data_IF_429058591635
#
_entry.id   IF_429058591635
#
_cell.length_a   1.000
_cell.length_b   1.000
_cell.length_c   1.000
_cell.angle_alpha   90.00
_cell.angle_beta   90.00
_cell.angle_gamma   90.00
#
_symmetry.space_group_name_H-M   'P 1'
#
loop_
_entity.id
_entity.type
_entity.pdbx_description
1 polymer ?
#
# COMPACT_ATOMS: atom_id res chain seq x y z
N UNK A 1 27.06 26.32 -12.96
CA UNK A 1 26.14 24.74 -13.46
C UNK A 1 24.63 25.16 -12.37
N UNK A 2 23.53 25.59 -13.02
CA UNK A 2 22.30 26.06 -12.37
C UNK A 2 21.57 25.22 -12.05
N UNK A 3 21.31 24.04 -11.44
CA UNK A 3 20.92 23.00 -11.19
C UNK A 3 19.49 23.66 -10.72
N UNK A 4 18.61 23.57 -11.72
CA UNK A 4 16.82 23.90 -11.67
C UNK A 4 16.12 22.74 -10.77
N UNK A 5 16.28 22.79 -9.82
CA UNK A 5 15.41 21.95 -8.63
C UNK A 5 14.19 22.03 -8.39
N UNK A 6 13.09 21.89 -9.35
CA UNK A 6 12.41 22.45 -8.74
C UNK A 6 11.58 21.47 -7.61
N UNK A 7 11.94 20.85 -6.93
CA UNK A 7 11.94 19.98 -5.68
C UNK A 7 12.82 19.24 -5.09
N UNK A 8 13.58 20.55 -4.23
CA UNK A 8 14.05 20.10 -2.59
C UNK A 8 14.70 20.66 -2.41
N UNK A 9 13.94 21.24 -1.44
CA UNK A 9 14.91 22.06 -0.11
C UNK A 9 14.76 21.35 0.73
N UNK A 10 15.20 20.80 1.07
CA UNK A 10 15.66 20.17 2.47
C UNK A 10 16.65 21.35 3.58
N UNK A 11 15.79 22.49 3.67
CA UNK A 11 16.48 23.45 4.44
C UNK A 11 16.38 23.02 5.64
N UNK A 12 16.86 21.81 6.33
CA UNK A 12 16.69 22.58 8.07
C UNK A 12 16.68 23.75 8.66
N UNK A 13 16.31 24.57 8.06
CA UNK A 13 16.27 26.01 8.16
C UNK A 13 15.85 26.48 9.95
N UNK A 14 16.64 25.90 10.88
CA UNK A 14 17.09 26.85 11.99
C UNK A 14 14.99 26.80 12.90
N UNK A 15 14.03 26.83 12.25
CA UNK A 15 12.94 26.77 12.42
C UNK A 15 12.17 25.73 11.79
N UNK A 16 12.54 24.40 11.87
CA UNK A 16 11.63 23.30 11.76
C UNK A 16 11.04 22.79 13.21
N UNK A 17 10.16 22.91 13.32
CA UNK A 17 9.36 22.96 14.54
C UNK A 17 9.09 21.27 14.87
N UNK A 18 9.39 20.56 15.89
CA UNK A 18 8.98 19.16 15.66
C UNK A 18 7.28 18.97 14.83
N UNK A 19 6.31 19.70 15.13
CA UNK A 19 5.16 19.80 14.22
C UNK A 19 5.27 19.70 12.96
N UNK A 20 5.73 20.56 12.72
CA UNK A 20 6.23 20.97 11.04
C UNK A 20 6.95 19.70 10.21
N UNK A 21 8.13 18.94 10.83
CA UNK A 21 8.82 17.82 10.82
C UNK A 21 7.30 16.82 11.16
N UNK A 22 6.78 16.67 11.97
CA UNK A 22 5.34 15.44 11.51
C UNK A 22 4.58 15.28 10.43
N UNK A 23 4.24 16.94 10.38
CA UNK A 23 3.57 17.21 9.45
C UNK A 23 3.67 16.99 7.87
N UNK A 24 5.16 17.08 7.86
CA UNK A 24 6.49 16.72 6.09
C UNK A 24 6.18 14.88 6.39
N UNK A 25 6.48 14.24 7.46
CA UNK A 25 6.34 12.67 7.37
C UNK A 25 4.95 12.05 7.03
N UNK A 26 4.01 12.96 7.70
CA UNK A 26 2.48 12.41 7.47
C UNK A 26 2.08 12.47 6.17
N UNK A 27 2.39 13.81 5.40
CA UNK A 27 1.92 14.21 4.09
C UNK A 27 2.52 12.89 3.06
N UNK A 28 4.00 12.39 3.46
CA UNK A 28 4.46 11.60 2.65
C UNK A 28 4.02 10.13 2.85
N UNK A 29 3.28 10.00 3.64
CA UNK A 29 2.77 8.44 4.26
C UNK A 29 1.91 8.71 3.68
N UNK A 30 0.87 9.83 3.22
CA UNK A 30 -0.32 9.25 2.44
C UNK A 30 0.02 9.48 1.30
N UNK A 31 0.68 9.98 0.65
CA UNK A 31 1.55 10.32 -0.72
C UNK A 31 1.69 8.90 -1.36
N UNK A 32 2.45 8.51 -0.21
CA UNK A 32 2.42 6.62 -0.65
C UNK A 32 1.44 5.80 -0.78
N UNK A 33 0.42 6.28 -0.37
CA UNK A 33 -0.82 4.61 -0.70
C UNK A 33 -0.74 5.28 -2.10
N UNK A 34 -1.65 3.72 -2.89
CA UNK A 34 -1.58 3.86 -4.15
C UNK A 34 -3.04 3.11 -4.03
N UNK A 35 -4.12 3.39 -4.75
CA UNK A 35 -5.07 2.91 -5.32
C UNK A 35 -5.00 1.62 -5.72
N UNK A 36 -6.18 0.62 -5.77
CA UNK A 36 -5.83 -1.01 -6.25
C UNK A 36 -5.84 -1.08 -7.41
N UNK A 37 -4.76 -1.86 -7.91
CA UNK A 37 -4.45 -2.03 -9.47
C UNK A 37 -4.51 -3.70 -9.82
N UNK A 38 -5.38 -4.52 -11.14
CA UNK A 38 -4.85 -5.26 -11.40
C UNK A 38 -3.64 -5.94 -11.48
N UNK A 39 -2.93 -6.82 -11.43
CA UNK A 39 -1.94 -7.61 -11.67
C UNK A 39 -2.35 -8.92 -11.96
N UNK A 40 -0.62 -9.32 -12.81
CA UNK A 40 -0.97 -10.96 -13.18
C UNK A 40 -0.58 -11.70 -12.36
N UNK A 41 -0.88 -12.79 -12.06
CA UNK A 41 -0.75 -14.02 -11.27
C UNK A 41 0.75 -14.34 -10.84
N UNK A 42 1.40 -13.65 -11.57
CA UNK A 42 3.24 -14.28 -11.26
C UNK A 42 3.97 -13.26 -10.62
N UNK A 43 3.05 -11.57 -10.64
CA UNK A 43 3.46 -10.85 -10.10
C UNK A 43 3.13 -10.84 -8.18
N UNK A 44 2.07 -11.93 -7.91
CA UNK A 44 1.15 -11.90 -7.02
C UNK A 44 2.12 -13.13 -6.17
N UNK A 45 2.55 -13.88 -6.86
CA UNK A 45 3.33 -15.58 -6.80
C UNK A 45 4.93 -14.72 -6.37
N UNK A 46 5.48 -14.21 -6.77
CA UNK A 46 6.52 -13.98 -6.57
C UNK A 46 6.96 -12.58 -5.64
N UNK A 47 5.64 -11.68 -5.46
CA UNK A 47 5.56 -10.83 -4.17
C UNK A 47 5.64 -11.89 -2.64
N UNK A 48 4.61 -13.13 -3.04
CA UNK A 48 4.49 -14.09 -2.16
C UNK A 48 5.82 -15.02 -1.54
N UNK A 49 7.01 -15.26 -2.37
CA UNK A 49 7.92 -15.95 -2.66
C UNK A 49 9.08 -14.74 -2.53
N UNK A 50 8.78 -13.74 -1.89
CA UNK A 50 9.84 -13.01 -1.83
C UNK A 50 10.55 -12.92 -0.30
N UNK A 51 9.32 -12.74 0.80
CA UNK A 51 9.80 -12.98 1.92
C UNK A 51 8.27 -13.81 2.92
N UNK A 52 8.38 -13.79 3.77
CA UNK A 52 6.87 -14.26 4.82
C UNK A 52 5.86 -13.12 4.24
N UNK A 53 4.77 -13.56 4.85
CA UNK A 53 3.80 -12.31 5.00
C UNK A 53 3.28 -11.90 5.66
N UNK A 54 2.90 -10.56 5.80
CA UNK A 54 2.16 -10.20 7.23
C UNK A 54 0.70 -10.01 7.37
N UNK A 55 0.10 -10.64 7.95
CA UNK A 55 -1.49 -10.31 8.21
C UNK A 55 -2.16 -11.59 7.02
N UNK A 56 -1.65 -12.16 6.60
CA UNK A 56 -2.43 -13.74 5.73
C UNK A 56 -3.21 -13.94 5.98
N UNK A 57 -4.48 -13.76 5.50
CA UNK A 57 -5.49 -13.95 5.40
C UNK A 57 -6.54 -14.50 4.66
N UNK A 58 -7.71 -15.05 4.85
CA UNK A 58 -8.52 -15.72 3.37
C UNK A 58 -10.12 -15.84 3.75
N UNK A 59 -10.98 -15.83 3.06
CA UNK A 59 -12.34 -16.26 3.66
C UNK A 59 -12.94 -17.06 3.75
N UNK A 60 -13.63 -17.38 4.11
CA UNK A 60 -13.98 -18.44 4.59
C UNK A 60 -14.82 -19.93 3.30
N UNK A 61 -15.05 -19.22 2.63
CA UNK A 61 -15.20 -19.56 1.03
C UNK A 61 -14.02 -19.52 0.19
N UNK A 62 -13.24 -19.37 0.65
CA UNK A 62 -11.69 -19.40 -0.09
C UNK A 62 -11.58 -18.40 -1.22
N UNK A 63 -12.61 -17.74 -1.31
CA UNK A 63 -12.59 -16.56 -2.80
C UNK A 63 -11.75 -15.77 -2.44
N UNK A 64 -11.47 -14.95 -1.44
CA UNK A 64 -10.36 -14.30 -1.20
C UNK A 64 -8.91 -14.55 -0.23
N UNK A 65 -8.15 -13.98 -0.77
CA UNK A 65 -6.90 -14.03 -0.11
C UNK A 65 -6.09 -12.95 -0.07
N UNK A 66 -5.51 -12.31 1.19
CA UNK A 66 -4.75 -10.96 1.04
C UNK A 66 -3.93 -11.32 1.86
N UNK A 67 -2.17 -10.67 1.96
CA UNK A 67 -1.33 -11.01 2.53
C UNK A 67 -0.71 -9.43 2.37
N UNK A 68 0.54 -9.53 3.35
CA UNK A 68 1.28 -7.61 3.22
C UNK A 68 2.23 -8.14 3.15
N UNK A 69 3.33 -7.40 2.50
CA UNK A 69 4.60 -7.06 2.71
C UNK A 69 5.41 -6.90 3.96
N UNK A 70 6.32 -7.11 4.39
CA UNK A 70 7.10 -6.96 5.99
C UNK A 70 7.79 -5.71 5.43
N UNK A 71 8.06 -5.30 4.44
CA UNK A 71 8.64 -3.69 3.70
C UNK A 71 7.94 -2.71 4.08
N UNK A 72 8.55 -1.59 4.69
CA UNK A 72 7.24 -0.42 4.93
C UNK A 72 7.97 0.63 4.14
N UNK A 73 7.23 1.02 2.69
CA UNK A 73 7.68 1.96 1.60
C UNK A 73 7.93 3.39 2.53
N UNK A 74 6.97 3.59 2.84
CA UNK A 74 6.85 5.03 4.25
C UNK A 74 5.65 4.96 5.14
N UNK A 75 6.53 5.02 6.40
CA UNK A 75 5.93 5.00 8.01
C UNK A 75 5.42 3.71 7.94
N UNK A 76 3.68 3.41 7.97
CA UNK A 76 3.36 2.52 8.18
C UNK A 76 2.96 1.75 6.85
N UNK A 77 3.32 2.39 5.78
CA UNK A 77 2.90 2.30 4.31
C UNK A 77 3.45 0.90 3.92
N UNK A 78 2.85 0.14 3.03
CA UNK A 78 3.08 -1.43 2.51
C UNK A 78 2.53 -2.00 1.23
N UNK A 79 3.15 -2.16 0.54
CA UNK A 79 2.70 -2.91 -0.37
C UNK A 79 1.89 -4.20 0.07
N UNK A 80 0.28 -4.37 -0.62
CA UNK A 80 -0.72 -5.23 0.17
C UNK A 80 -1.13 -6.44 -1.48
N UNK A 81 -1.02 -7.50 -1.17
CA UNK A 81 -1.25 -8.36 -2.41
C UNK A 81 -3.34 -8.60 -1.79
N UNK A 82 -3.49 -9.24 -2.69
CA UNK A 82 -4.87 -9.64 -2.86
C UNK A 82 -5.19 -10.76 -3.76
N UNK A 83 -6.09 -12.05 -4.00
CA UNK A 83 -6.56 -12.77 -5.10
C UNK A 83 -8.38 -12.44 -4.77
N UNK A 84 -8.83 -12.35 -5.83
CA UNK A 84 -10.21 -12.89 -6.06
C UNK A 84 -10.70 -13.70 -6.62
N UNK A 85 -11.08 -15.31 -6.77
CA UNK A 85 -11.21 -16.20 -7.52
C UNK A 85 -9.78 -16.23 -8.46
N UNK A 86 -9.99 -15.89 -9.86
CA UNK A 86 -8.54 -16.14 -10.83
C UNK A 86 -8.10 -14.88 -11.11
N UNK A 87 -8.48 -13.64 -10.11
CA UNK A 87 -7.74 -12.01 -10.53
C UNK A 87 -6.77 -11.90 -9.46
N UNK A 88 -6.03 -10.77 -9.47
CA UNK A 88 -5.18 -11.22 -8.65
C UNK A 88 -5.35 -8.78 -8.69
N UNK A 89 -5.09 -8.46 -7.42
CA UNK A 89 -4.49 -7.31 -7.22
C UNK A 89 -3.79 -6.79 -6.38
N UNK A 90 -2.82 -5.32 -6.23
CA UNK A 90 -2.14 -5.03 -5.60
C UNK A 90 -2.57 -3.79 -5.20
N UNK A 91 -2.40 -3.11 -3.76
CA UNK A 91 -2.42 -1.72 -3.71
C UNK A 91 -1.96 -1.62 -2.43
N UNK A 92 -1.73 -0.42 -1.71
CA UNK A 92 -0.29 0.08 -1.38
C UNK A 92 -0.87 1.48 -0.17
N UNK A 93 -1.12 0.69 1.07
CA UNK A 93 -1.72 1.30 2.02
C UNK A 93 -1.06 1.13 3.38
N UNK A 94 -1.62 1.64 4.68
CA UNK A 94 -1.42 1.10 6.20
C UNK A 94 -1.68 -0.24 6.57
N UNK A 95 -0.38 -0.97 7.19
CA UNK A 95 0.28 -1.91 7.24
C UNK A 95 -1.27 -2.83 8.64
N UNK A 96 -1.50 -1.65 9.12
CA UNK A 96 -2.92 -2.02 10.14
C UNK A 96 -4.55 -2.59 9.43
N UNK A 97 -4.45 -2.48 7.84
CA UNK A 97 -5.42 -2.69 7.74
C UNK A 97 -5.95 -4.46 7.75
N UNK A 98 -7.36 -4.58 8.18
CA UNK A 98 -7.83 -6.20 8.23
C UNK A 98 -8.51 -6.59 6.89
N UNK A 99 -7.96 -7.38 6.37
CA UNK A 99 -8.68 -8.12 5.54
C UNK A 99 -9.86 -7.77 4.68
N UNK A 100 -11.77 -7.67 5.53
CA UNK A 100 -11.97 -6.95 5.41
C UNK A 100 -12.06 -5.44 4.66
N UNK A 101 -11.34 -4.80 5.45
CA UNK A 101 -11.06 -3.08 4.61
C UNK A 101 -10.39 -2.96 3.46
N UNK A 102 -9.00 -4.43 3.53
CA UNK A 102 -8.50 -4.77 2.08
C UNK A 102 -9.34 -4.90 0.98
N UNK A 103 -10.21 -5.86 0.84
CA UNK A 103 -11.36 -6.62 0.23
C UNK A 103 -12.78 -5.54 -0.30
N UNK A 104 -13.07 -4.43 0.59
CA UNK A 104 -13.48 -3.70 0.34
C UNK A 104 -12.89 -2.38 -0.70
N UNK A 105 -11.76 -2.45 -0.57
CA UNK A 105 -11.31 -1.17 -1.36
C UNK A 105 -11.34 -1.00 -2.26
N UNK A 106 -11.09 -2.77 -2.79
CA UNK A 106 -11.15 -3.56 -4.18
C UNK A 106 -12.24 -3.57 -4.40
N UNK A 107 -13.21 -3.96 -3.97
CA UNK A 107 -14.50 -3.91 -4.69
C UNK A 107 -14.75 -2.66 -4.71
N UNK A 108 -14.75 -1.49 -3.93
CA UNK A 108 -14.94 -0.03 -4.80
C UNK A 108 -14.27 0.32 -5.63
N UNK A 109 -12.86 -0.02 -5.91
CA UNK A 109 -12.21 0.18 -6.77
C UNK A 109 -12.69 0.04 -8.31
N UNK A 110 -12.88 -1.96 -8.25
CA UNK A 110 -13.48 -2.01 -9.52
C UNK A 110 -14.17 -2.67 -9.63
N UNK A 111 -15.89 -2.22 -8.96
CA UNK A 111 -17.12 -2.32 -8.85
C UNK A 111 -17.60 -3.52 -8.55
N UNK A 112 -16.94 -4.53 -7.75
CA UNK A 112 -16.71 -5.61 -7.37
C UNK A 112 -18.06 -6.14 -6.22
N UNK A 113 -19.01 -5.44 -6.02
CA UNK A 113 -20.31 -5.35 -5.02
C UNK A 113 -21.18 -6.28 -6.04
N UNK A 114 -21.63 -7.71 -5.62
CA UNK A 114 -22.17 -9.07 -6.10
C UNK A 114 -23.68 -8.14 -7.40
N UNK A 115 -23.53 -8.67 -8.63
CA UNK A 115 -24.96 -8.33 -8.73
C UNK A 115 -25.86 -9.40 -9.06
#
# INVERSE_FOLDING_TARGET
MNLHLTESSAHPGMLATAEAEREYWLNRQKAAVKAPSEIDVHTFHDALGLMYPLNWSTSENGEWETFMLQEMVCGDVTDIYARYGARYFRLRDVCNLSHAQITTRIKEGFNLFQK
#
